data_IF_366518783157
#
_entry.id   IF_366518783157
#
_cell.length_a   1.000
_cell.length_b   1.000
_cell.length_c   1.000
_cell.angle_alpha   90.00
_cell.angle_beta   90.00
_cell.angle_gamma   90.00
#
_symmetry.space_group_name_H-M   'P 1'
#
loop_
_entity.id
_entity.type
_entity.pdbx_description
1 polymer ?
#
# COMPACT_ATOMS: atom_id res chain seq x y z
N UNK A 1 65.19 48.61 -10.86
CA UNK A 1 64.67 49.06 -10.52
C UNK A 1 63.20 49.51 -10.66
N UNK A 2 62.27 49.97 -8.83
CA UNK A 2 60.96 49.87 -8.76
C UNK A 2 60.02 48.11 -8.84
N UNK A 3 59.80 48.30 -7.60
CA UNK A 3 58.68 48.46 -6.67
C UNK A 3 57.40 48.41 -7.38
N UNK A 4 56.13 47.72 -6.88
CA UNK A 4 55.67 47.19 -5.91
C UNK A 4 54.36 46.52 -5.87
N UNK A 5 53.80 45.65 -4.87
CA UNK A 5 52.74 45.16 -4.44
C UNK A 5 51.19 45.37 -5.12
N UNK A 6 50.76 44.52 -5.54
CA UNK A 6 48.93 44.06 -5.42
C UNK A 6 48.68 43.06 -4.77
N UNK A 7 47.72 43.32 -3.17
CA UNK A 7 47.61 42.38 -2.39
C UNK A 7 46.67 41.13 -3.47
N UNK A 8 46.53 40.02 -2.48
CA UNK A 8 45.40 39.28 -2.97
C UNK A 8 45.36 38.35 -2.07
N UNK A 9 45.14 37.80 -1.15
CA UNK A 9 45.00 37.22 -0.19
C UNK A 9 44.43 35.84 -0.16
N UNK A 10 44.89 34.81 -0.42
CA UNK A 10 44.13 33.45 -1.09
C UNK A 10 44.70 32.42 0.33
N UNK A 11 43.98 32.51 1.58
CA UNK A 11 44.45 32.30 2.71
C UNK A 11 43.52 30.89 2.77
N UNK A 12 44.19 30.22 2.83
CA UNK A 12 43.92 28.99 3.77
C UNK A 12 42.65 28.26 4.53
N UNK A 13 41.80 27.25 3.73
CA UNK A 13 42.18 26.09 4.81
C UNK A 13 40.78 25.00 5.32
N UNK A 14 40.53 24.00 4.55
CA UNK A 14 40.47 22.86 5.44
C UNK A 14 38.45 22.39 5.71
N UNK A 15 38.12 21.98 5.02
CA UNK A 15 36.66 21.19 5.43
C UNK A 15 36.40 19.94 4.13
N UNK A 16 36.78 18.95 4.60
CA UNK A 16 36.30 17.50 3.59
C UNK A 16 35.36 17.47 4.03
N UNK A 17 34.52 17.93 3.05
CA UNK A 17 32.80 17.19 3.81
C UNK A 17 32.45 15.93 3.20
N UNK A 18 31.55 15.19 4.36
CA UNK A 18 31.90 13.96 4.54
C UNK A 18 31.02 13.38 3.35
N UNK A 19 31.21 11.68 2.52
CA UNK A 19 30.41 11.57 1.34
C UNK A 19 28.38 10.84 2.15
N UNK A 20 28.03 12.02 1.03
CA UNK A 20 26.49 11.44 1.72
C UNK A 20 26.35 9.92 1.00
N UNK A 21 26.51 8.78 2.13
CA UNK A 21 25.70 7.39 1.53
C UNK A 21 23.92 7.71 1.95
N UNK A 22 22.93 8.44 0.60
CA UNK A 22 22.23 8.42 0.91
C UNK A 22 21.21 6.82 0.92
N UNK A 23 21.20 6.55 2.02
CA UNK A 23 20.49 5.42 2.66
C UNK A 23 18.93 5.76 2.17
N UNK A 24 18.82 5.31 0.55
CA UNK A 24 17.32 5.02 0.54
C UNK A 24 16.08 4.65 1.00
N UNK A 25 15.86 4.96 2.19
CA UNK A 25 15.26 4.38 3.19
C UNK A 25 13.51 4.32 2.18
N UNK A 26 13.04 3.35 2.17
CA UNK A 26 12.08 3.09 1.07
C UNK A 26 10.51 3.51 1.76
N UNK A 27 9.61 4.03 1.28
CA UNK A 27 8.40 5.13 1.62
C UNK A 27 8.11 4.25 2.51
N UNK A 28 7.73 4.13 3.48
CA UNK A 28 7.16 3.52 4.51
C UNK A 28 5.35 3.53 4.09
N UNK A 29 4.77 2.30 3.17
CA UNK A 29 3.68 2.44 2.66
C UNK A 29 2.55 2.96 3.42
N UNK A 30 1.61 3.55 2.87
CA UNK A 30 0.20 4.24 3.80
C UNK A 30 -0.14 2.54 3.79
N UNK A 31 -0.09 2.47 5.27
CA UNK A 31 -1.00 1.26 5.72
C UNK A 31 -1.72 1.95 6.83
N UNK A 32 -2.69 2.08 6.58
CA UNK A 32 -3.48 2.19 8.21
C UNK A 32 -3.20 1.37 8.98
N UNK A 33 -2.40 1.36 10.20
CA UNK A 33 -2.83 0.48 11.37
C UNK A 33 -4.10 0.60 12.13
N UNK A 34 -4.40 -0.46 12.37
CA UNK A 34 -5.69 -0.77 13.64
C UNK A 34 -4.90 -0.19 14.54
N UNK A 35 -5.60 0.74 15.54
CA UNK A 35 -5.32 1.18 16.96
C UNK A 35 -3.93 2.18 16.86
N UNK A 36 -3.75 2.66 15.92
CA UNK A 36 -2.33 3.82 15.85
C UNK A 36 -2.76 4.93 16.38
N UNK A 37 -2.46 5.53 17.35
CA UNK A 37 -2.73 6.65 17.96
C UNK A 37 -2.82 8.21 17.04
N UNK A 38 -1.61 7.80 16.04
CA UNK A 38 -2.09 8.90 15.57
C UNK A 38 -3.06 9.21 13.97
N UNK A 39 -3.43 8.17 13.45
CA UNK A 39 -4.34 7.82 12.73
C UNK A 39 -5.38 8.85 11.95
N UNK A 40 -6.01 9.76 13.65
CA UNK A 40 -7.02 10.70 13.34
C UNK A 40 -6.10 11.65 12.96
N UNK A 41 -4.88 12.21 13.45
CA UNK A 41 -4.78 13.35 13.35
C UNK A 41 -3.97 13.79 12.17
N UNK A 42 -3.73 12.60 10.92
CA UNK A 42 -3.42 12.86 9.49
C UNK A 42 -4.43 12.60 8.54
N UNK A 43 -5.74 12.48 8.87
CA UNK A 43 -7.00 12.38 8.12
C UNK A 43 -7.02 13.48 6.80
N UNK A 44 -6.86 13.52 5.79
CA UNK A 44 -6.87 15.19 4.61
C UNK A 44 -8.68 14.15 3.88
N UNK A 45 -9.17 15.30 4.10
CA UNK A 45 -10.37 15.03 3.26
C UNK A 45 -9.91 14.00 1.99
N UNK A 46 -10.84 13.21 1.76
CA UNK A 46 -11.54 12.69 0.59
C UNK A 46 -12.03 13.20 -0.09
N UNK A 47 -11.88 13.79 -1.64
CA UNK A 47 -12.82 14.28 -2.52
C UNK A 47 -13.84 13.11 -2.71
N UNK A 48 -14.87 13.02 -3.05
CA UNK A 48 -15.88 12.38 -3.40
C UNK A 48 -15.74 11.89 -4.53
N UNK A 49 -15.14 10.28 -4.05
CA UNK A 49 -15.24 9.39 -5.31
C UNK A 49 -16.40 9.50 -6.11
N UNK A 50 -15.96 8.84 -7.30
CA UNK A 50 -17.15 8.61 -8.67
C UNK A 50 -17.51 7.09 -8.04
N UNK A 51 -17.92 6.37 -6.99
CA UNK A 51 -17.82 4.97 -6.60
C UNK A 51 -19.58 5.31 -6.12
N UNK A 52 -20.42 3.76 -6.43
CA UNK A 52 -21.41 3.96 -5.49
C UNK A 52 -21.43 3.86 -4.62
N UNK A 53 -22.58 4.23 -4.03
CA UNK A 53 -22.88 4.93 -2.72
C UNK A 53 -23.02 3.20 -1.81
N UNK A 54 -23.67 2.51 -2.85
CA UNK A 54 -23.88 0.85 -2.16
C UNK A 54 -22.85 0.00 -1.93
N UNK A 55 -22.87 -1.05 -1.12
CA UNK A 55 -22.08 -2.27 -1.02
C UNK A 55 -22.61 -3.09 -1.88
N UNK A 56 -21.04 -3.60 -3.06
CA UNK A 56 -21.89 -4.54 -4.41
C UNK A 56 -21.58 -5.89 -3.91
N UNK A 57 -21.81 -6.94 -4.24
CA UNK A 57 -21.97 -8.01 -4.09
C UNK A 57 -20.27 -8.61 -4.18
N UNK A 58 -19.34 -9.12 -3.64
CA UNK A 58 -18.00 -9.41 -4.30
C UNK A 58 -18.37 -10.40 -5.42
N UNK A 59 -17.48 -9.30 -6.21
CA UNK A 59 -16.93 -10.12 -7.60
C UNK A 59 -15.30 -10.57 -7.35
N UNK A 60 -15.55 -11.82 -8.25
CA UNK A 60 -13.59 -12.39 -8.88
C UNK A 60 -12.75 -11.61 -9.06
N UNK A 61 -13.58 -10.20 -9.77
CA UNK A 61 -12.46 -9.33 -10.45
C UNK A 61 -12.34 -8.11 -9.49
N UNK A 62 -12.85 -8.04 -8.63
CA UNK A 62 -13.01 -6.96 -7.87
C UNK A 62 -13.09 -5.51 -8.01
N UNK A 63 -14.05 -5.52 -9.46
CA UNK A 63 -14.61 -4.00 -9.84
C UNK A 63 -15.63 -3.67 -9.50
N UNK A 64 -15.42 -2.63 -8.87
CA UNK A 64 -16.70 -1.52 -8.16
C UNK A 64 -17.61 -1.62 -8.86
N UNK A 65 -19.09 -1.43 -8.29
CA UNK A 65 -19.92 -0.79 -8.94
C UNK A 65 -20.03 0.69 -9.64
N UNK A 66 -20.07 0.75 -10.63
CA UNK A 66 -20.35 2.34 -10.99
C UNK A 66 -21.30 3.54 -10.07
N UNK A 67 -20.99 4.76 -9.93
CA UNK A 67 -22.07 5.57 -8.85
C UNK A 67 -23.78 5.59 -9.22
N UNK A 68 -24.30 5.24 -10.66
CA UNK A 68 -25.73 5.27 -10.51
C UNK A 68 -26.03 3.52 -10.11
N UNK A 69 -25.49 2.86 -9.67
CA UNK A 69 -25.57 1.55 -9.02
C UNK A 69 -26.80 1.38 -8.52
N UNK A 70 -27.94 1.31 -8.66
CA UNK A 70 -29.35 0.77 -7.40
C UNK A 70 -29.05 0.16 -6.48
N UNK A 71 -28.14 -0.78 -6.24
CA UNK A 71 -27.58 -1.31 -4.88
C UNK A 71 -28.50 -2.89 -4.71
N UNK A 72 -29.76 -2.86 -5.31
CA UNK A 72 -30.04 -4.24 -6.39
C UNK A 72 -29.58 -5.51 -6.42
N UNK A 73 -28.73 -6.61 -5.74
CA UNK A 73 -28.62 -7.76 -6.85
C UNK A 73 -29.34 -7.89 -7.94
N UNK A 74 -29.07 -8.38 -8.75
CA UNK A 74 -30.13 -9.21 -10.22
C UNK A 74 -29.59 -10.36 -11.04
N UNK A 75 -28.43 -10.43 -10.65
CA UNK A 75 -27.52 -11.60 -10.63
C UNK A 75 -28.28 -12.92 -10.35
N UNK A 76 -27.48 -14.18 -11.06
CA UNK A 76 -28.12 -15.48 -10.83
C UNK A 76 -27.90 -16.58 -9.64
N UNK A 77 -27.24 -15.29 -9.32
CA UNK A 77 -26.14 -16.19 -7.92
C UNK A 77 -24.95 -16.87 -8.10
N UNK A 78 -24.25 -17.58 -9.55
CA UNK A 78 -22.86 -17.49 -10.05
C UNK A 78 -21.79 -16.96 -9.39
N UNK A 79 -21.81 -16.06 -8.60
CA UNK A 79 -20.51 -15.48 -7.99
C UNK A 79 -20.70 -15.97 -6.42
N UNK A 80 -21.42 -16.40 -6.24
CA UNK A 80 -21.99 -16.79 -4.65
C UNK A 80 -21.70 -18.36 -4.49
N UNK A 81 -22.18 -18.61 -5.27
CA UNK A 81 -21.70 -20.35 -5.63
C UNK A 81 -20.00 -20.98 -5.82
N UNK A 82 -19.73 -20.06 -6.51
CA UNK A 82 -18.16 -20.01 -6.88
C UNK A 82 -17.15 -19.77 -5.56
N UNK A 83 -17.70 -18.84 -5.12
CA UNK A 83 -16.53 -18.56 -3.71
C UNK A 83 -16.94 -19.56 -2.81
N UNK A 84 -18.29 -19.95 -2.46
CA UNK A 84 -18.64 -21.24 -1.61
C UNK A 84 -17.59 -22.58 -2.13
N UNK A 85 -18.24 -22.61 -3.59
CA UNK A 85 -16.96 -23.74 -3.91
C UNK A 85 -15.62 -23.86 -3.55
N UNK A 86 -15.12 -23.09 -4.00
CA UNK A 86 -13.95 -22.29 -3.74
C UNK A 86 -13.62 -22.89 -2.41
N UNK A 87 -14.21 -22.30 -1.23
CA UNK A 87 -13.81 -22.48 0.22
C UNK A 87 -14.27 -23.63 0.35
N UNK A 88 -14.94 -24.51 0.22
CA UNK A 88 -15.30 -26.05 0.40
C UNK A 88 -13.90 -26.80 -0.17
N UNK A 89 -13.12 -26.56 -1.38
CA UNK A 89 -12.18 -26.78 -2.04
C UNK A 89 -10.88 -26.59 -1.20
N UNK A 90 -10.71 -25.78 -1.12
CA UNK A 90 -9.61 -25.37 0.00
C UNK A 90 -10.05 -26.18 1.52
N UNK A 91 -11.32 -25.90 1.73
CA UNK A 91 -10.76 -26.65 2.69
C UNK A 91 -10.66 -28.32 3.27
N UNK A 92 -11.27 -29.04 1.56
CA UNK A 92 -10.76 -30.33 1.88
C UNK A 92 -9.62 -30.76 1.83
N UNK A 93 -8.81 -29.71 0.83
CA UNK A 93 -7.10 -29.79 0.70
C UNK A 93 -6.68 -29.19 1.83
N UNK A 94 -6.64 -28.56 3.05
CA UNK A 94 -6.42 -28.10 4.27
C UNK A 94 -6.39 -29.69 5.06
N UNK A 95 -8.08 -30.16 4.97
CA UNK A 95 -8.18 -31.57 5.99
C UNK A 95 -7.38 -32.75 5.59
N UNK A 96 -7.41 -32.92 3.70
CA UNK A 96 -6.82 -34.02 3.47
C UNK A 96 -4.67 -34.08 4.27
N UNK A 97 -4.25 -32.48 3.80
CA UNK A 97 -2.81 -32.33 4.25
C UNK A 97 -2.79 -32.17 6.09
N UNK A 98 -3.76 -32.40 6.56
CA UNK A 98 -3.63 -32.58 8.17
C UNK A 98 -3.72 -33.65 8.13
N UNK A 99 -4.78 -34.59 7.65
CA UNK A 99 -4.60 -36.08 7.60
C UNK A 99 -3.50 -36.79 7.62
N UNK A 100 -2.53 -36.42 6.09
CA UNK A 100 -1.82 -37.27 5.93
C UNK A 100 -0.26 -36.64 6.59
N UNK A 101 -0.14 -35.57 7.20
CA UNK A 101 0.96 -35.10 8.13
C UNK A 101 0.37 -35.97 9.40
N UNK A 102 -0.99 -36.26 10.28
CA UNK A 102 -0.71 -36.84 11.63
C UNK A 102 -0.20 -38.53 11.30
N UNK A 103 -0.24 -39.32 10.05
CA UNK A 103 0.20 -41.02 10.03
C UNK A 103 1.53 -40.69 9.08
N UNK A 104 2.75 -39.68 8.99
CA UNK A 104 3.90 -39.58 8.98
C UNK A 104 4.63 -39.02 10.17
#
# INVERSE_FOLDING_TARGET
>A
SSQAAAAGGNERSGGGIRPTWGVATAPASEKLRWGDPMANLVKTASSGSSRSKFAAPPNRFNIAPGPRWDGRDRSNGFENKLINAEGSRREKEQISYEWSVENM
#
